data_IF_580092059120
#
_entry.id   IF_580092059120
#
_cell.length_a   1.000
_cell.length_b   1.000
_cell.length_c   1.000
_cell.angle_alpha   90.00
_cell.angle_beta   90.00
_cell.angle_gamma   90.00
#
_symmetry.space_group_name_H-M   'P 1'
#
loop_
_entity.id
_entity.type
_entity.pdbx_description
1 polymer ?
#
# COMPACT_ATOMS: atom_id res chain seq x y z
N UNK A 1 3.48 34.29 19.69
CA UNK A 1 2.53 33.54 19.66
C UNK A 1 2.18 33.11 18.23
N UNK A 2 2.42 32.45 17.64
CA UNK A 2 1.96 32.32 16.12
C UNK A 2 0.63 31.84 16.07
N UNK A 3 -0.49 31.71 15.93
CA UNK A 3 -1.84 31.08 15.92
C UNK A 3 -2.34 31.12 14.32
N UNK A 4 -2.16 29.61 14.00
CA UNK A 4 -2.63 29.26 12.42
C UNK A 4 -4.03 29.10 12.60
N UNK A 5 -4.49 30.43 12.01
CA UNK A 5 -6.55 30.32 11.78
C UNK A 5 -7.05 29.04 11.31
N UNK A 6 -5.86 28.51 10.87
CA UNK A 6 -5.97 26.59 9.85
C UNK A 6 -6.03 25.56 10.84
N UNK A 7 -5.64 26.28 11.96
CA UNK A 7 -5.69 24.81 13.01
C UNK A 7 -6.56 24.69 14.24
N UNK A 8 -7.08 25.92 14.35
CA UNK A 8 -8.68 25.87 15.02
C UNK A 8 -8.84 27.69 15.10
N UNK A 9 -9.36 28.14 16.40
CA UNK A 9 -9.64 29.73 17.20
C UNK A 9 -9.37 29.43 18.41
N UNK A 10 -8.39 30.35 18.70
CA UNK A 10 -8.43 30.86 20.86
C UNK A 10 -9.12 31.95 20.66
N UNK A 11 -10.18 31.99 22.14
CA UNK A 11 -10.81 33.21 22.84
C UNK A 11 -10.14 33.28 23.80
N UNK A 12 -10.40 34.33 24.66
CA UNK A 12 -10.23 34.50 26.06
C UNK A 12 -11.62 34.39 26.99
N UNK A 13 -11.56 32.94 27.43
CA UNK A 13 -12.84 33.08 28.59
C UNK A 13 -12.89 33.74 29.71
N UNK A 14 -13.56 34.34 30.91
CA UNK A 14 -13.54 35.15 31.85
C UNK A 14 -13.59 36.43 31.81
N UNK A 15 -14.83 36.86 33.07
CA UNK A 15 -14.92 38.31 33.05
C UNK A 15 -13.45 39.05 33.70
N UNK A 16 -12.57 38.61 33.99
CA UNK A 16 -11.07 39.05 34.19
C UNK A 16 -10.08 37.79 33.39
N UNK A 17 -9.66 38.28 32.11
CA UNK A 17 -8.97 37.92 31.05
C UNK A 17 -7.69 37.17 32.20
N UNK A 18 -8.18 35.60 32.13
CA UNK A 18 -6.94 35.00 32.98
C UNK A 18 -6.47 33.40 32.38
N UNK A 19 -7.99 33.05 31.35
CA UNK A 19 -7.17 31.52 30.68
C UNK A 19 -7.88 32.08 29.16
N UNK A 20 -6.59 31.27 28.15
CA UNK A 20 -6.64 31.53 26.76
C UNK A 20 -7.08 29.51 26.64
N UNK A 21 -8.25 29.95 25.69
CA UNK A 21 -9.17 28.70 25.44
C UNK A 21 -8.62 28.50 23.78
N UNK A 22 -8.56 27.11 23.40
CA UNK A 22 -8.37 27.21 22.40
C UNK A 22 -9.55 26.11 21.39
N UNK A 23 -10.17 26.19 20.66
CA UNK A 23 -10.67 25.53 20.12
C UNK A 23 -10.27 25.13 19.06
N UNK A 24 -9.71 23.29 18.59
CA UNK A 24 -9.39 22.66 17.36
C UNK A 24 -10.08 22.71 16.52
N UNK A 25 -9.66 22.78 15.38
CA UNK A 25 -10.98 22.26 14.21
C UNK A 25 -10.45 20.78 14.01
N UNK A 26 -11.38 20.18 13.62
CA UNK A 26 -11.05 18.58 12.81
C UNK A 26 -9.31 18.33 12.11
N UNK A 27 -9.03 17.23 12.92
CA UNK A 27 -7.70 16.74 12.28
C UNK A 27 -6.91 17.60 13.38
N UNK A 28 -6.99 18.43 14.39
CA UNK A 28 -6.12 18.81 15.58
C UNK A 28 -6.98 18.72 16.81
N UNK A 29 -6.09 18.28 17.71
CA UNK A 29 -6.31 18.63 19.31
C UNK A 29 -5.45 19.73 19.81
N UNK A 30 -6.14 20.00 21.09
CA UNK A 30 -5.60 21.17 22.09
C UNK A 30 -4.41 19.97 22.73
N UNK A 31 -3.33 20.62 23.10
CA UNK A 31 -1.90 19.69 23.57
C UNK A 31 -2.30 20.41 25.38
N UNK A 32 -3.38 21.27 25.81
CA UNK A 32 -2.82 21.92 26.78
C UNK A 32 -2.21 23.22 26.98
N UNK A 33 -1.17 23.49 26.23
CA UNK A 33 -0.57 24.78 25.95
C UNK A 33 -1.17 26.13 25.18
N UNK A 34 -2.32 25.85 25.31
CA UNK A 34 -3.20 27.01 23.57
C UNK A 34 -2.93 27.10 22.80
N UNK A 35 -2.29 25.94 21.85
CA UNK A 35 -2.03 25.23 20.77
C UNK A 35 -2.68 23.79 20.30
N UNK A 36 -2.91 24.28 19.02
CA UNK A 36 -3.50 23.30 18.22
C UNK A 36 -2.42 22.60 17.30
N UNK A 37 -2.15 20.90 17.85
CA UNK A 37 -1.33 20.17 17.30
C UNK A 37 -1.89 19.56 16.29
N UNK A 38 -1.45 19.14 15.39
CA UNK A 38 -2.29 17.56 14.27
C UNK A 38 -2.33 16.22 14.83
N UNK A 39 -2.84 15.79 14.12
CA UNK A 39 -3.49 14.45 14.57
C UNK A 39 -2.29 13.54 13.80
N UNK A 40 -2.06 12.36 14.32
CA UNK A 40 -1.47 11.81 12.94
C UNK A 40 -2.33 11.25 11.65
N UNK A 41 -1.33 10.74 10.34
CA UNK A 41 -2.16 10.65 9.24
C UNK A 41 -3.16 9.87 9.44
N UNK A 42 -3.26 9.21 10.22
CA UNK A 42 -4.12 7.70 10.17
C UNK A 42 -5.49 8.00 11.36
N UNK A 43 -5.68 9.12 11.67
CA UNK A 43 -6.73 9.60 12.60
C UNK A 43 -7.65 11.23 11.56
N UNK A 44 -9.06 11.54 11.35
CA UNK A 44 -9.75 12.03 11.24
C UNK A 44 -9.81 13.03 12.13
N UNK A 45 -9.59 12.50 13.52
CA UNK A 45 -9.73 12.88 14.53
C UNK A 45 -9.00 12.54 15.39
N UNK A 46 -8.92 13.43 17.10
CA UNK A 46 -7.86 12.84 17.99
C UNK A 46 -8.33 13.57 19.14
N UNK A 47 -7.74 13.37 20.77
CA UNK A 47 -8.08 13.44 21.86
C UNK A 47 -6.66 13.77 22.27
N UNK A 48 -6.44 14.87 23.43
CA UNK A 48 -5.28 15.28 23.93
C UNK A 48 -3.86 14.61 23.64
N UNK A 49 -4.05 13.39 22.78
CA UNK A 49 -2.66 13.34 21.47
C UNK A 49 -3.10 12.95 20.49
N UNK A 50 -1.99 13.00 19.86
CA UNK A 50 -2.02 12.82 18.09
C UNK A 50 -2.24 11.67 17.66
N UNK A 51 -2.04 10.13 18.48
CA UNK A 51 -2.39 9.12 18.14
C UNK A 51 -3.61 8.40 18.75
N UNK A 52 -4.15 9.50 19.87
CA UNK A 52 -5.63 9.07 20.44
C UNK A 52 -6.83 9.33 19.75
N UNK A 53 -6.84 8.65 18.41
CA UNK A 53 -7.58 9.02 17.53
C UNK A 53 -9.31 8.87 17.96
N UNK A 54 -10.13 9.62 17.98
CA UNK A 54 -11.42 9.25 18.16
C UNK A 54 -12.47 8.84 16.98
N UNK A 55 -11.70 9.00 15.85
CA UNK A 55 -12.13 8.93 14.20
C UNK A 55 -11.30 8.22 13.50
N UNK A 56 -11.25 7.18 12.55
CA UNK A 56 -9.76 7.28 11.57
C UNK A 56 -9.86 7.44 10.34
N UNK A 57 -9.50 7.89 10.07
CA UNK A 57 -9.51 8.69 8.04
C UNK A 57 -10.04 7.88 7.37
N UNK A 58 -9.85 6.66 7.48
CA UNK A 58 -10.79 5.66 6.51
C UNK A 58 -11.61 4.95 7.55
N UNK A 59 -12.63 5.06 7.74
CA UNK A 59 -13.34 4.85 8.44
C UNK A 59 -14.44 3.25 8.34
N UNK A 60 -14.25 2.84 6.67
CA UNK A 60 -14.86 1.36 6.50
C UNK A 60 -13.52 0.76 6.55
N UNK A 61 -12.38 0.86 6.38
CA UNK A 61 -11.86 0.06 6.66
C UNK A 61 -10.55 0.17 7.49
N UNK A 62 -10.54 0.91 8.42
CA UNK A 62 -10.29 0.68 9.90
C UNK A 62 -11.04 1.53 11.29
N UNK A 63 -10.26 0.59 12.59
CA UNK A 63 -10.61 0.76 13.47
C UNK A 63 -9.56 1.28 14.23
N UNK A 64 -9.64 1.57 15.46
CA UNK A 64 -9.02 1.98 16.69
C UNK A 64 -8.60 0.62 17.37
N UNK A 65 -7.26 0.65 17.19
CA UNK A 65 -6.44 -0.37 17.73
C UNK A 65 -5.85 0.01 19.14
N UNK A 66 -6.66 -0.49 20.14
CA UNK A 66 -5.62 0.08 21.33
C UNK A 66 -4.40 -0.73 22.18
N UNK A 67 -4.01 -1.65 21.04
CA UNK A 67 -2.41 -2.37 21.32
C UNK A 67 -1.64 -1.18 20.54
N UNK A 68 -2.08 -0.69 19.52
CA UNK A 68 -0.85 0.26 19.21
C UNK A 68 -1.39 1.57 19.21
N UNK A 69 -2.30 1.69 19.79
CA UNK A 69 -2.67 2.77 20.53
C UNK A 69 -3.29 4.26 19.42
N UNK A 70 -3.47 3.91 18.59
CA UNK A 70 -3.85 4.58 16.81
C UNK A 70 -4.88 3.71 16.47
N UNK A 71 -5.57 4.26 14.97
CA UNK A 71 -5.77 3.73 14.29
C UNK A 71 -5.35 2.96 13.26
N UNK A 72 -6.09 1.25 12.79
CA UNK A 72 -5.53 0.73 12.26
C UNK A 72 -6.35 -0.16 11.25
N UNK A 73 -5.90 -0.55 9.83
CA UNK A 73 -6.61 -1.18 9.17
C UNK A 73 -6.96 -2.35 9.53
N UNK A 74 -8.42 -2.89 9.68
CA UNK A 74 -9.09 -4.02 9.75
C UNK A 74 -8.70 -5.05 9.26
N UNK A 75 -8.41 -5.31 7.64
CA UNK A 75 -7.55 -6.42 7.55
C UNK A 75 -6.52 -6.31 7.48
N UNK A 76 -5.22 -7.58 7.77
CA UNK A 76 -4.31 -8.01 8.22
C UNK A 76 -3.39 -7.94 7.03
N UNK A 77 -3.65 -7.93 5.21
CA UNK A 77 -3.35 -7.93 3.98
C UNK A 77 -3.63 -6.85 3.52
N UNK A 78 -3.75 -5.82 4.44
CA UNK A 78 -3.61 -4.02 4.31
C UNK A 78 -2.48 -3.41 4.60
N UNK A 79 -2.41 -2.26 3.65
CA UNK A 79 -1.00 -1.02 4.83
C UNK A 79 -1.92 -0.29 4.22
N UNK A 80 -1.47 1.03 5.64
CA UNK A 80 -2.15 1.94 5.17
C UNK A 80 -1.50 3.26 4.57
N UNK A 81 -1.82 3.61 3.74
CA UNK A 81 -1.26 4.19 2.42
C UNK A 81 -1.50 6.40 3.20
N UNK A 82 -0.09 6.47 3.53
CA UNK A 82 0.37 7.96 3.59
C UNK A 82 0.14 9.15 2.46
N UNK A 83 0.02 8.67 1.36
CA UNK A 83 -0.23 9.33 0.23
C UNK A 83 -1.70 9.69 -0.05
N UNK A 84 -2.57 8.65 -0.14
CA UNK A 84 -3.87 8.62 -0.28
C UNK A 84 -4.82 8.25 0.95
N UNK A 85 -4.29 8.06 2.17
CA UNK A 85 -4.94 8.19 3.63
C UNK A 85 -5.74 6.99 3.66
N UNK A 86 -5.93 6.08 3.14
CA UNK A 86 -6.91 4.78 3.14
C UNK A 86 -5.71 3.68 3.35
N UNK A 87 -6.39 2.61 3.48
CA UNK A 87 -6.00 1.31 3.85
C UNK A 87 -6.08 0.37 1.95
N UNK A 88 -4.96 0.22 1.75
CA UNK A 88 -4.69 -0.36 0.18
C UNK A 88 -4.27 -1.92 0.48
N UNK A 89 -4.96 -2.72 -0.15
CA UNK A 89 -4.40 -4.30 -0.31
C UNK A 89 -2.77 -4.31 -0.23
N UNK A 90 -2.13 -5.10 0.02
CA UNK A 90 -1.08 -5.35 -0.07
C UNK A 90 -0.76 -5.91 -1.33
N UNK A 91 0.40 -6.19 -2.20
CA UNK A 91 0.91 -6.75 -3.41
C UNK A 91 0.41 -8.07 -2.93
N UNK A 92 -0.28 -8.76 -4.51
CA UNK A 92 -0.94 -10.19 -4.25
C UNK A 92 -2.17 -10.12 -3.99
N UNK A 93 -2.64 -9.11 -3.90
CA UNK A 93 -4.37 -8.85 -3.26
C UNK A 93 -5.21 -7.78 -3.99
N UNK A 94 -6.30 -8.11 -3.90
CA UNK A 94 -7.34 -7.22 -4.72
C UNK A 94 -8.36 -7.31 -3.74
N UNK A 95 -9.17 -5.75 -3.65
CA UNK A 95 -9.92 -5.83 -2.84
C UNK A 95 -11.21 -5.76 -3.61
N UNK A 96 -11.86 -6.79 -2.60
CA UNK A 96 -13.48 -7.72 -3.14
C UNK A 96 -14.50 -6.72 -3.01
N UNK A 97 -15.73 -7.19 -3.78
CA UNK A 97 -17.35 -6.38 -3.42
C UNK A 97 -17.56 -6.33 -1.88
N UNK A 98 -16.73 -7.20 -1.00
CA UNK A 98 -17.11 -6.91 0.32
C UNK A 98 -15.58 -6.19 1.48
N UNK A 99 -15.25 -5.61 0.66
CA UNK A 99 -14.18 -4.20 0.97
C UNK A 99 -12.99 -5.49 2.19
N UNK A 100 -12.66 -6.88 1.60
CA UNK A 100 -11.96 -7.45 2.24
C UNK A 100 -10.92 -7.82 0.86
N UNK A 101 -9.61 -7.70 1.53
CA UNK A 101 -8.45 -8.47 0.66
C UNK A 101 -8.27 -9.77 0.28
N UNK A 102 -8.52 -9.94 -0.83
CA UNK A 102 -8.39 -11.29 -1.46
C UNK A 102 -7.02 -11.52 -2.12
N UNK A 103 -6.82 -12.71 -2.18
CA UNK A 103 -5.30 -12.86 -2.90
C UNK A 103 -5.99 -13.12 -4.47
N UNK A 104 -4.81 -12.80 -5.03
CA UNK A 104 -4.98 -12.84 -6.39
C UNK A 104 -4.20 -14.55 -7.23
N UNK A 105 -5.28 -15.24 -7.72
CA UNK A 105 -5.03 -16.40 -8.56
C UNK A 105 -3.71 -16.42 -9.16
N UNK A 106 -2.96 -17.09 -8.93
CA UNK A 106 -1.58 -17.53 -10.23
C UNK A 106 -1.88 -18.25 -11.23
N UNK A 107 -1.53 -17.31 -12.39
CA UNK A 107 -0.16 -16.70 -12.27
C UNK A 107 -0.17 -14.90 -12.33
N UNK A 108 -1.09 -14.41 -11.65
CA UNK A 108 -1.58 -13.40 -11.67
C UNK A 108 -0.12 -13.01 -9.88
N UNK A 109 0.25 -11.68 -10.38
CA UNK A 109 1.30 -11.41 -9.26
C UNK A 109 0.69 -9.94 -8.66
N UNK A 110 -0.12 -8.85 -9.60
CA UNK A 110 -1.35 -8.31 -9.17
C UNK A 110 -2.28 -8.44 -10.10
N UNK A 111 -3.55 -8.18 -9.21
CA UNK A 111 -4.86 -8.29 -10.40
C UNK A 111 -6.35 -7.31 -9.93
N UNK A 112 -7.25 -7.20 -10.64
CA UNK A 112 -7.91 -5.99 -10.05
C UNK A 112 -9.29 -6.73 -10.20
N UNK A 113 -9.40 -8.79 -9.96
CA UNK A 113 -10.37 -9.67 -9.56
C UNK A 113 -9.43 -10.89 -9.43
N UNK A 114 -9.70 -11.96 -8.61
CA UNK A 114 -9.31 -13.29 -8.89
C UNK A 114 -8.77 -13.73 -9.88
N UNK A 115 -9.55 -13.13 -11.76
CA UNK A 115 -8.74 -13.76 -12.40
C UNK A 115 -8.03 -13.07 -13.45
N UNK A 116 -8.60 -11.24 -13.45
CA UNK A 116 -8.29 -10.46 -14.11
C UNK A 116 -6.57 -9.92 -13.71
N UNK A 117 -5.88 -10.57 -14.27
CA UNK A 117 -4.09 -10.03 -13.55
C UNK A 117 -3.66 -8.34 -14.33
N UNK A 118 -3.15 -7.42 -13.29
CA UNK A 118 -2.53 -6.57 -13.53
C UNK A 118 -1.37 -6.73 -13.94
N UNK A 119 -0.47 -7.85 -13.30
CA UNK A 119 0.96 -7.83 -13.38
C UNK A 119 1.00 -9.61 -13.57
N UNK A 120 1.58 -9.72 -13.85
CA UNK A 120 2.21 -11.61 -13.63
C UNK A 120 3.59 -12.00 -13.15
N UNK A 121 3.31 -12.74 -12.43
CA UNK A 121 4.47 -13.71 -11.74
C UNK A 121 5.08 -14.15 -12.59
N UNK A 122 7.18 -14.25 -12.36
CA UNK A 122 7.76 -14.39 -13.27
C UNK A 122 7.39 -15.82 -13.93
N UNK A 123 8.35 -15.29 -15.24
CA UNK A 123 7.87 -16.52 -16.29
C UNK A 123 6.42 -16.46 -16.91
N UNK A 124 6.05 -15.27 -16.60
CA UNK A 124 4.86 -15.28 -17.29
C UNK A 124 4.56 -13.75 -17.79
N UNK A 125 4.02 -14.06 -19.12
CA UNK A 125 3.85 -12.34 -19.65
C UNK A 125 2.25 -11.86 -19.55
N UNK A 126 1.72 -10.22 -19.65
CA UNK A 126 0.25 -10.43 -19.18
C UNK A 126 -0.09 -10.14 -20.89
N UNK A 127 -1.17 -11.00 -21.20
CA UNK A 127 -1.95 -10.65 -22.32
C UNK A 127 -3.55 -10.33 -22.11
N UNK A 128 -3.34 -9.17 -22.64
CA UNK A 128 -4.56 -8.06 -21.53
C UNK A 128 -4.64 -8.19 -20.53
N UNK A 129 -5.32 -9.01 -19.61
CA UNK A 129 -6.03 -9.40 -18.73
C UNK A 129 -5.64 -10.61 -17.82
N UNK A 130 -4.79 -11.19 -18.69
CA UNK A 130 -4.64 -12.85 -18.32
C UNK A 130 -2.39 -12.79 -18.51
N UNK A 131 -2.61 -13.87 -17.33
CA UNK A 131 -1.09 -14.17 -17.67
C UNK A 131 -0.97 -15.84 -18.33
N UNK A 132 0.07 -15.40 -19.48
CA UNK A 132 0.40 -16.27 -20.13
C UNK A 132 1.69 -16.56 -20.08
N UNK A 133 1.98 -17.91 -20.21
CA UNK A 133 3.67 -18.84 -19.77
C UNK A 133 4.54 -18.21 -20.64
N UNK A 134 5.29 -17.76 -20.73
CA UNK A 134 6.59 -17.48 -21.72
C UNK A 134 7.29 -18.75 -22.52
N UNK A 135 7.46 -18.57 -23.76
CA UNK A 135 8.34 -19.66 -24.27
C UNK A 135 9.14 -20.56 -23.41
N UNK A 136 9.43 -21.81 -23.54
CA UNK A 136 10.63 -22.53 -22.45
C UNK A 136 12.06 -21.80 -22.67
N UNK A 137 12.54 -21.34 -21.39
CA UNK A 137 13.75 -20.83 -21.18
C UNK A 137 13.83 -19.51 -20.80
N UNK A 138 12.49 -18.87 -20.79
CA UNK A 138 12.57 -17.29 -20.42
C UNK A 138 11.98 -17.14 -19.30
N UNK A 139 12.87 -16.26 -18.19
CA UNK A 139 12.58 -15.50 -17.11
C UNK A 139 10.98 -14.32 -17.25
N UNK A 140 11.62 -13.60 -18.04
CA UNK A 140 10.79 -12.50 -18.11
C UNK A 140 10.57 -12.27 -19.46
N UNK A 141 9.39 -12.03 -20.47
CA UNK A 141 9.14 -11.89 -22.14
C UNK A 141 8.18 -10.69 -21.87
N UNK A 142 7.92 -10.16 -23.14
CA UNK A 142 6.61 -9.66 -23.27
C UNK A 142 5.77 -9.66 -24.19
N UNK A 143 5.83 -11.07 -24.72
CA UNK A 143 5.17 -11.82 -25.51
C UNK A 143 5.30 -13.19 -24.98
N UNK A 144 4.72 -14.03 -25.78
CA UNK A 144 5.07 -15.84 -26.15
C UNK A 144 6.70 -15.53 -27.01
N UNK A 145 6.58 -14.85 -27.54
CA UNK A 145 8.26 -14.90 -28.54
C UNK A 145 9.42 -14.12 -28.46
N UNK A 146 8.72 -13.03 -27.62
CA UNK A 146 9.95 -11.93 -27.02
C UNK A 146 10.06 -11.91 -25.45
N UNK A 147 11.57 -12.52 -25.58
CA UNK A 147 12.49 -12.38 -24.73
C UNK A 147 13.07 -11.62 -24.18
N UNK A 148 13.22 -10.72 -22.47
CA UNK A 148 13.51 -9.97 -22.21
C UNK A 148 14.84 -10.12 -21.32
N UNK A 149 14.28 -11.69 -20.89
CA UNK A 149 15.64 -12.00 -19.79
C UNK A 149 15.54 -13.51 -19.96
N UNK A 150 16.39 -14.08 -20.19
CA UNK A 150 16.41 -15.25 -20.19
C UNK A 150 16.90 -16.35 -18.77
N UNK A 151 16.33 -17.26 -18.24
CA UNK A 151 16.68 -18.16 -16.92
C UNK A 151 17.75 -18.08 -17.37
N UNK A 152 18.59 -17.87 -16.62
CA UNK A 152 20.26 -18.51 -16.32
C UNK A 152 20.53 -19.15 -16.94
N UNK A 153 21.03 -19.34 -18.33
CA UNK A 153 21.12 -20.51 -19.33
C UNK A 153 22.60 -21.61 -18.70
N UNK A 154 22.35 -21.97 -17.04
CA UNK A 154 22.78 -23.14 -16.77
C UNK A 154 21.90 -23.93 -16.14
N UNK A 155 20.59 -23.98 -16.45
CA UNK A 155 19.79 -25.45 -16.50
C UNK A 155 20.46 -26.50 -17.46
N UNK A 156 21.47 -27.49 -16.28
CA UNK A 156 21.77 -28.69 -17.37
C UNK A 156 20.95 -29.52 -17.40
N UNK A 157 20.45 -29.75 -17.98
CA UNK A 157 19.75 -31.10 -18.20
C UNK A 157 21.05 -32.44 -18.30
N UNK A 158 20.66 -32.73 -17.51
CA UNK A 158 21.98 -34.30 -17.55
C UNK A 158 21.35 -35.26 -18.52
N UNK A 159 21.58 -34.60 -20.04
CA UNK A 159 21.79 -35.84 -20.89
C UNK A 159 23.40 -36.07 -21.21
N UNK A 160 23.94 -36.93 -20.68
CA UNK A 160 24.64 -38.04 -21.07
C UNK A 160 26.56 -37.21 -21.68
N UNK A 161 26.85 -37.02 -20.48
CA UNK A 161 28.19 -37.24 -20.72
C UNK A 161 29.04 -36.74 -21.68
N UNK A 162 28.87 -36.00 -22.25
CA UNK A 162 30.20 -35.19 -23.28
C UNK A 162 30.18 -33.82 -23.53
N UNK A 163 31.21 -32.89 -22.50
CA UNK A 163 31.60 -31.78 -22.67
C UNK A 163 31.43 -31.05 -24.06
N UNK A 164 30.76 -29.95 -24.53
CA UNK A 164 30.17 -29.62 -25.71
C UNK A 164 30.52 -27.72 -25.20
N UNK A 165 31.50 -27.29 -25.72
CA UNK A 165 31.59 -25.74 -25.44
C UNK A 165 30.78 -25.23 -26.93
N UNK A 166 29.59 -25.02 -26.97
CA UNK A 166 28.86 -24.89 -28.67
C UNK A 166 29.12 -23.02 -28.21
N UNK A 167 29.62 -22.21 -28.47
CA UNK A 167 29.25 -20.28 -29.00
C UNK A 167 28.60 -20.88 -29.99
N UNK A 168 27.05 -20.16 -29.99
CA UNK A 168 26.37 -19.64 -31.10
C UNK A 168 25.60 -18.48 -30.67
N UNK A 169 26.25 -17.45 -30.46
CA UNK A 169 25.51 -16.04 -31.24
C UNK A 169 24.83 -16.07 -31.72
N UNK A 170 23.51 -15.78 -31.82
CA UNK A 170 22.63 -15.40 -32.56
C UNK A 170 21.16 -14.66 -32.08
N UNK A 171 21.63 -13.18 -31.46
CA UNK A 171 21.42 -12.15 -32.28
C UNK A 171 20.01 -12.07 -31.77
N UNK A 172 19.73 -10.86 -30.95
CA UNK A 172 19.08 -9.87 -30.79
C UNK A 172 18.30 -9.60 -32.58
N UNK A 173 16.73 -9.77 -32.80
CA UNK A 173 15.87 -8.99 -33.58
C UNK A 173 14.52 -8.93 -32.91
#
# INVERSE_FOLDING_TARGET
MTFNSAAGTCMWSGSKASTLLCICNTGFYSNGQNTCTICTAKCSSCLNLATSCTACEDSVHMTFDSAAGTCACTDTNTSFDTTTLQCTCNAGFYLNDQDACTECISPCSSCNSATICKGCINGCYLDSTTCEACTNQCDNCSSAQICSSCVECWSWRLFNSQKVHMWKGMLLQ
#
